data_IF_515920724092
#
_entry.id   IF_515920724092
#
_cell.length_a   1.000
_cell.length_b   1.000
_cell.length_c   1.000
_cell.angle_alpha   90.00
_cell.angle_beta   90.00
_cell.angle_gamma   90.00
#
_symmetry.space_group_name_H-M   'P 1'
#
loop_
_entity.id
_entity.type
_entity.pdbx_description
1 polymer ?
#
# COMPACT_ATOMS: atom_id res chain seq x y z
N UNK A 1 -2.03 -17.00 5.80
CA UNK A 1 -1.24 -16.70 6.39
C UNK A 1 -1.44 -14.82 7.09
N UNK A 2 -1.81 -15.06 8.25
CA UNK A 2 -1.77 -13.60 8.49
C UNK A 2 -0.97 -12.25 8.83
N UNK A 3 -0.64 -11.35 8.04
CA UNK A 3 0.26 -9.73 8.49
C UNK A 3 0.67 -9.60 9.50
N UNK A 4 1.79 -9.89 10.37
CA UNK A 4 1.76 -9.28 11.95
C UNK A 4 1.13 -8.28 12.15
N UNK A 5 0.72 -8.10 13.31
CA UNK A 5 0.13 -7.26 13.62
C UNK A 5 0.71 -6.02 13.91
N UNK A 6 2.28 -6.17 14.02
CA UNK A 6 3.65 -4.65 14.18
C UNK A 6 3.38 -4.33 13.01
N UNK A 7 3.16 -5.16 11.52
CA UNK A 7 3.57 -4.78 10.57
C UNK A 7 2.42 -3.58 10.27
N UNK A 8 0.77 -3.90 10.59
CA UNK A 8 -0.19 -3.32 9.97
C UNK A 8 -0.07 -1.94 11.15
N UNK A 9 0.54 -2.10 12.34
CA UNK A 9 0.71 -1.12 13.05
C UNK A 9 1.82 -0.09 12.41
N UNK A 10 3.14 -0.43 12.09
CA UNK A 10 3.73 0.13 11.13
C UNK A 10 3.14 1.38 9.74
N UNK A 11 2.60 0.42 9.22
CA UNK A 11 1.73 0.58 7.75
C UNK A 11 0.76 1.89 8.16
N UNK A 12 -0.15 1.86 9.40
CA UNK A 12 -0.82 2.85 9.94
C UNK A 12 -0.13 4.31 10.72
N UNK A 13 1.02 4.09 11.34
CA UNK A 13 1.78 5.14 11.62
C UNK A 13 2.33 5.50 10.59
N UNK A 14 2.67 5.27 9.22
CA UNK A 14 3.11 6.35 8.26
C UNK A 14 2.11 6.31 7.12
N UNK A 15 0.87 6.21 7.35
CA UNK A 15 -0.48 6.41 7.22
C UNK A 15 -1.01 7.47 7.20
N UNK A 16 -0.82 7.63 9.09
CA UNK A 16 -1.79 8.94 9.72
C UNK A 16 -1.31 10.44 8.99
N UNK A 17 0.26 10.35 8.73
CA UNK A 17 0.01 11.75 8.24
C UNK A 17 0.11 12.19 6.58
N UNK A 18 -0.16 11.15 5.78
CA UNK A 18 -1.18 11.53 4.59
C UNK A 18 -2.01 11.60 5.00
N UNK A 19 -3.22 10.61 5.40
CA UNK A 19 -4.22 10.66 5.73
C UNK A 19 -4.43 12.41 6.48
N UNK A 20 -4.14 12.80 7.80
CA UNK A 20 -3.98 14.23 8.04
C UNK A 20 -3.55 15.07 7.44
N UNK A 21 -3.04 15.13 6.47
CA UNK A 21 -3.03 15.95 4.78
C UNK A 21 -3.31 15.73 4.01
N UNK A 22 -5.02 15.42 4.52
CA UNK A 22 -6.42 15.26 3.38
C UNK A 22 -6.07 14.10 2.64
N UNK A 23 -5.25 13.36 2.29
CA UNK A 23 -5.34 12.56 1.48
C UNK A 23 -6.22 11.28 2.00
N UNK A 24 -7.37 10.74 0.50
CA UNK A 24 -7.99 9.75 0.85
C UNK A 24 -7.01 8.28 0.99
N UNK A 25 -7.54 7.59 1.49
CA UNK A 25 -7.17 5.90 1.78
C UNK A 25 -7.40 5.02 0.51
N UNK A 26 -8.68 5.64 -0.49
CA UNK A 26 -8.73 5.07 -1.50
C UNK A 26 -7.90 5.91 -2.48
N UNK A 27 -6.87 6.25 -2.23
CA UNK A 27 -5.93 7.27 -3.06
C UNK A 27 -4.60 7.31 -2.81
N UNK A 28 -4.55 6.18 -1.65
CA UNK A 28 -3.47 5.98 -1.41
C UNK A 28 -2.90 3.78 -1.43
N UNK A 29 -1.44 3.59 -2.57
CA UNK A 29 -1.35 2.26 -2.53
C UNK A 29 -0.02 2.24 -1.61
N UNK A 30 0.49 1.32 -1.30
CA UNK A 30 1.32 0.55 -1.35
C UNK A 30 2.31 0.09 -2.28
N UNK A 31 3.28 0.09 -2.31
CA UNK A 31 4.41 -0.25 -3.36
C UNK A 31 5.64 -1.46 -2.67
N UNK A 32 5.43 -2.74 -2.76
CA UNK A 32 6.05 -3.42 -1.88
C UNK A 32 7.67 -4.90 -2.97
N UNK A 33 7.90 -5.00 -2.70
CA UNK A 33 9.01 -5.69 -3.65
C UNK A 33 8.69 -7.17 -4.06
N UNK A 34 8.21 -7.39 -5.11
CA UNK A 34 7.22 -8.71 -5.61
C UNK A 34 7.81 -9.88 -4.73
N UNK A 35 6.76 -11.05 -4.89
CA UNK A 35 7.13 -12.29 -4.06
C UNK A 35 7.05 -12.17 -2.64
N UNK A 36 6.57 -10.80 -1.95
CA UNK A 36 6.22 -10.86 -0.72
C UNK A 36 5.06 -10.91 -0.42
N UNK A 37 4.57 -11.42 1.06
CA UNK A 37 3.34 -11.88 1.38
C UNK A 37 2.47 -10.30 1.39
N UNK A 38 2.88 -9.67 1.39
CA UNK A 38 1.76 -8.55 1.21
C UNK A 38 1.83 -8.40 0.09
N UNK A 39 2.49 -8.21 -0.79
CA UNK A 39 1.86 -8.29 -2.27
C UNK A 39 0.52 -9.26 -2.91
N UNK A 40 1.12 -10.79 -1.76
CA UNK A 40 0.12 -11.93 -2.31
C UNK A 40 -1.21 -11.87 -1.86
N UNK A 41 -1.37 -11.18 -0.57
CA UNK A 41 -2.37 -10.34 -0.32
C UNK A 41 -2.97 -9.27 -1.30
N UNK A 42 -2.54 -8.33 -1.57
CA UNK A 42 -3.02 -7.19 -2.51
C UNK A 42 -3.45 -6.05 -1.99
N UNK A 43 -3.92 -6.10 -0.55
CA UNK A 43 -4.24 -4.97 -0.02
C UNK A 43 -4.29 -5.41 1.91
N UNK A 44 -4.49 -4.63 2.35
CA UNK A 44 -4.15 -4.79 3.97
C UNK A 44 -5.25 -3.85 4.44
N UNK A 45 -5.69 -4.21 5.50
CA UNK A 45 -7.27 -3.94 6.29
C UNK A 45 -6.33 -2.80 7.33
N UNK A 46 -6.72 -1.64 7.42
CA UNK A 46 -6.31 -0.68 8.66
C UNK A 46 -7.31 -0.14 9.02
N UNK A 47 -7.39 0.60 10.30
CA UNK A 47 -8.58 1.57 11.15
C UNK A 47 -8.68 2.66 10.02
N UNK A 48 -7.74 3.54 9.22
CA UNK A 48 -8.29 4.58 7.96
C UNK A 48 -8.96 3.89 6.78
N UNK A 49 -8.75 2.39 6.64
CA UNK A 49 -9.71 1.37 5.69
C UNK A 49 -8.60 0.75 5.24
N UNK A 50 -9.39 0.03 3.88
CA UNK A 50 -8.47 -1.12 2.98
C UNK A 50 -7.24 -0.07 2.24
N UNK A 51 -5.59 -0.29 2.70
CA UNK A 51 -5.13 -0.02 1.74
C UNK A 51 -4.44 -1.12 0.35
N UNK A 52 -4.14 -0.77 -0.94
CA UNK A 52 -4.10 -1.31 -1.95
C UNK A 52 -2.43 -1.53 -1.42
N UNK A 53 -2.18 -2.83 -2.09
CA UNK A 53 -0.68 -3.03 -2.18
C UNK A 53 -0.36 -3.26 -3.30
N UNK A 54 0.25 -2.87 -4.13
CA UNK A 54 1.22 -3.23 -5.49
C UNK A 54 2.76 -3.56 -5.76
N UNK A 55 2.76 -4.98 -6.59
CA UNK A 55 4.24 -5.26 -6.54
C UNK A 55 5.01 -4.40 -7.70
N UNK A 56 6.45 -4.48 -7.17
CA UNK A 56 6.97 -3.56 -7.99
C UNK A 56 8.79 -4.32 -8.23
N UNK A 57 9.32 -4.97 -9.51
CA UNK A 57 10.66 -5.69 -9.42
C UNK A 57 11.39 -4.76 -9.38
N UNK A 58 11.10 -2.93 -9.36
CA UNK A 58 12.49 -2.96 -8.81
C UNK A 58 12.72 -1.98 -7.56
N UNK A 59 11.87 -2.69 -6.50
CA UNK A 59 11.68 -2.57 -5.20
C UNK A 59 12.52 -3.27 -4.32
N UNK A 60 13.52 -3.02 -4.24
CA UNK A 60 14.70 -4.49 -2.86
C UNK A 60 13.54 -4.42 -1.66
N UNK A 61 13.99 -6.26 -1.36
CA UNK A 61 13.42 -6.15 -0.56
C UNK A 61 13.75 -6.06 0.85
N UNK A 62 12.48 -5.79 1.59
CA UNK A 62 12.33 -5.36 2.91
C UNK A 62 12.41 -3.99 2.79
N UNK A 63 11.53 -3.08 2.04
CA UNK A 63 11.63 -2.05 1.57
C UNK A 63 10.02 -2.00 1.03
N UNK A 64 9.25 -0.87 1.16
CA UNK A 64 8.30 -0.11 1.09
C UNK A 64 7.94 1.38 0.77
N UNK A 65 7.32 1.93 0.19
CA UNK A 65 6.46 3.00 -0.05
C UNK A 65 5.34 3.17 0.22
N UNK A 66 4.70 4.35 0.71
CA UNK A 66 3.40 4.64 0.36
C UNK A 66 3.13 6.00 -0.48
N UNK A 67 2.40 5.76 -1.70
CA UNK A 67 2.47 7.04 -2.51
C UNK A 67 0.64 7.46 -2.30
N UNK A 68 0.76 8.69 -2.86
CA UNK A 68 -1.10 8.93 -3.22
C UNK A 68 -1.34 8.93 -4.82
N UNK A 69 -1.76 7.41 -5.43
CA UNK A 69 -2.13 7.14 -6.60
C UNK A 69 -3.34 8.37 -7.05
N UNK A 70 -2.28 9.21 -7.88
CA UNK A 70 -3.49 10.56 -8.25
C UNK A 70 -3.84 9.63 -9.67
N UNK A 71 -3.44 8.55 -10.06
CA UNK A 71 -3.57 8.23 -11.20
C UNK A 71 -5.04 7.62 -11.71
N UNK A 72 -6.04 8.01 -11.54
CA UNK A 72 -7.66 7.82 -11.26
C UNK A 72 -7.75 7.45 -12.96
N UNK A 73 -6.84 7.17 -14.12
CA UNK A 73 -7.43 6.95 -15.56
C UNK A 73 -5.97 6.49 -15.71
N UNK A 74 -6.09 5.15 -16.36
CA UNK A 74 -5.67 4.77 -17.68
C UNK A 74 -5.99 3.51 -18.03
N UNK A 75 -5.96 3.32 -19.39
CA UNK A 75 -6.72 2.43 -19.92
C UNK A 75 -5.69 1.75 -21.22
N UNK A 76 -5.56 0.46 -21.14
CA UNK A 76 -4.84 -0.08 -22.07
C UNK A 76 -5.55 -0.92 -22.91
N UNK A 77 -5.49 -1.30 -24.57
CA UNK A 77 -6.57 -1.32 -25.28
C UNK A 77 -5.90 -2.49 -25.84
N UNK A 78 -6.19 -4.25 -25.94
CA UNK A 78 -5.98 -5.32 -26.79
C UNK A 78 -4.71 -5.01 -26.97
#
# INVERSE_FOLDING_TARGET
>A
MAISPKVIQLIEQKLAPLIGRGCRIDQIKMVCAAGTELVQQGSVQTGYGILRVEPSNFMPLGRSYLIEDRYRGFIWVR
#
